data_IF_052306035080
#
_entry.id   IF_052306035080
#
_cell.length_a   1.000
_cell.length_b   1.000
_cell.length_c   1.000
_cell.angle_alpha   90.00
_cell.angle_beta   90.00
_cell.angle_gamma   90.00
#
_symmetry.space_group_name_H-M   'P 1'
#
loop_
_entity.id
_entity.type
_entity.pdbx_description
1 polymer ?
#
# COMPACT_ATOMS: atom_id res chain seq x y z
N UNK A 1 23.41 -19.72 -1.06
CA UNK A 1 22.70 -19.32 -0.51
C UNK A 1 23.01 -17.62 -0.16
N UNK A 2 22.07 -17.28 -0.86
CA UNK A 2 21.91 -15.44 -1.25
C UNK A 2 20.62 -15.15 -1.99
N UNK A 3 20.13 -15.72 -2.23
CA UNK A 3 18.31 -16.18 -2.84
C UNK A 3 17.39 -15.62 -1.94
N UNK A 4 17.91 -15.96 -0.65
CA UNK A 4 17.03 -16.06 0.59
C UNK A 4 17.07 -15.47 1.37
N UNK A 5 17.81 -14.39 1.52
CA UNK A 5 17.70 -13.08 2.20
C UNK A 5 16.53 -12.03 1.46
N UNK A 6 17.20 -11.93 0.07
CA UNK A 6 16.35 -11.13 -1.00
C UNK A 6 14.79 -11.47 -0.63
N UNK A 7 14.44 -12.47 -0.66
CA UNK A 7 13.14 -13.24 -0.79
C UNK A 7 12.60 -13.28 1.05
N UNK A 8 13.59 -13.51 1.50
CA UNK A 8 12.84 -13.35 3.12
C UNK A 8 12.65 -12.09 3.69
N UNK A 9 13.46 -11.28 3.03
CA UNK A 9 13.23 -9.53 3.31
C UNK A 9 12.16 -8.68 2.55
N UNK A 10 11.62 -9.63 1.91
CA UNK A 10 10.45 -9.28 1.31
C UNK A 10 9.26 -9.79 1.62
N UNK A 11 9.17 -10.73 1.92
CA UNK A 11 8.25 -12.15 2.73
C UNK A 11 8.28 -11.34 4.47
N UNK A 12 9.06 -11.04 4.87
CA UNK A 12 8.79 -9.70 6.11
C UNK A 12 8.31 -8.93 5.87
N UNK A 13 8.38 -8.06 4.91
CA UNK A 13 8.01 -6.87 4.79
C UNK A 13 6.05 -6.74 4.10
N UNK A 14 5.96 -7.91 2.90
CA UNK A 14 4.63 -7.54 2.97
C UNK A 14 3.95 -8.68 4.49
N UNK A 15 4.38 -9.68 5.04
CA UNK A 15 3.92 -9.95 6.45
C UNK A 15 3.42 -8.91 7.58
N UNK A 16 4.65 -8.03 8.13
CA UNK A 16 4.66 -7.10 8.81
C UNK A 16 3.21 -5.93 7.82
N UNK A 17 2.97 -5.78 6.60
CA UNK A 17 1.99 -5.44 6.64
C UNK A 17 0.59 -5.39 6.24
N UNK A 18 0.54 -6.72 6.07
CA UNK A 18 -0.45 -7.46 6.07
C UNK A 18 -0.90 -7.61 7.95
N UNK A 19 -0.15 -7.52 8.52
CA UNK A 19 -0.61 -7.62 10.20
C UNK A 19 -0.60 -6.20 10.32
N UNK A 20 -0.09 -5.34 10.25
CA UNK A 20 -0.45 -3.80 10.37
C UNK A 20 -2.05 -3.56 10.17
N UNK A 21 -2.33 -4.20 8.77
CA UNK A 21 -3.51 -3.90 7.76
C UNK A 21 -4.61 -4.86 9.08
N UNK A 22 -4.46 -6.28 9.20
CA UNK A 22 -5.75 -6.15 9.96
C UNK A 22 -5.41 -6.18 11.61
N UNK A 23 -4.64 -5.25 12.11
CA UNK A 23 -4.65 -4.56 13.03
C UNK A 23 -5.62 -3.12 13.08
N UNK A 24 -5.27 -2.67 11.75
CA UNK A 24 -5.98 -1.75 11.69
C UNK A 24 -7.63 -2.07 11.54
N UNK A 25 -8.06 -2.86 10.94
CA UNK A 25 -9.30 -3.41 11.01
C UNK A 25 -9.47 -4.04 12.03
N UNK A 26 -9.03 -4.44 13.36
CA UNK A 26 -9.40 -4.64 14.54
C UNK A 26 -9.57 -3.59 15.23
N UNK A 27 -9.26 -2.03 14.95
CA UNK A 27 -9.16 -0.92 15.77
C UNK A 27 -10.02 0.19 15.00
N UNK A 28 -10.96 -0.32 13.77
CA UNK A 28 -11.78 0.39 12.71
C UNK A 28 -12.46 1.38 12.90
N UNK A 29 -12.76 1.37 14.60
CA UNK A 29 -13.94 1.82 15.40
C UNK A 29 -14.08 3.05 15.83
N UNK A 30 -12.64 2.66 16.72
CA UNK A 30 -12.05 3.73 17.69
C UNK A 30 -11.37 5.39 16.68
N UNK A 31 -11.55 6.21 17.27
CA UNK A 31 -11.07 7.63 17.24
C UNK A 31 -9.82 7.62 17.11
N UNK A 32 -9.11 6.68 17.82
CA UNK A 32 -7.58 5.81 17.80
C UNK A 32 -7.21 4.97 16.31
N UNK A 33 -7.90 5.01 15.56
CA UNK A 33 -7.88 4.37 14.06
C UNK A 33 -6.66 4.94 13.28
N UNK A 34 -6.64 6.18 13.32
CA UNK A 34 -6.02 6.90 11.52
C UNK A 34 -4.35 6.32 11.59
N UNK A 35 -4.22 6.48 13.29
CA UNK A 35 -2.52 6.22 13.01
C UNK A 35 -2.28 4.96 13.00
N UNK A 36 -2.64 3.70 12.72
CA UNK A 36 -2.59 2.66 12.14
C UNK A 36 -2.27 3.06 10.52
N UNK A 37 -3.25 3.63 10.10
CA UNK A 37 -3.60 3.74 8.83
C UNK A 37 -2.04 4.85 7.69
N UNK A 38 -2.08 5.70 8.65
CA UNK A 38 -0.57 6.67 8.47
C UNK A 38 0.65 5.35 8.45
N UNK A 39 0.76 4.82 9.79
CA UNK A 39 1.64 3.24 9.85
C UNK A 39 1.95 2.85 8.76
N UNK A 40 1.00 1.83 8.49
CA UNK A 40 0.54 0.85 6.46
C UNK A 40 1.24 2.01 5.67
N UNK A 41 0.96 3.43 5.59
CA UNK A 41 1.25 4.27 4.53
C UNK A 41 2.97 4.66 4.87
N UNK A 42 3.24 4.27 5.47
CA UNK A 42 4.86 4.77 5.83
C UNK A 42 5.58 3.40 6.07
N UNK A 43 5.01 2.34 6.38
CA UNK A 43 5.33 0.78 5.50
C UNK A 43 5.65 0.29 4.31
N UNK A 44 4.60 0.69 3.58
CA UNK A 44 4.44 0.59 2.26
C UNK A 44 5.59 1.46 1.43
N UNK A 45 5.64 2.49 2.50
CA UNK A 45 6.77 3.70 1.38
C UNK A 45 8.10 3.37 1.71
N UNK A 46 8.34 2.55 2.85
CA UNK A 46 9.78 1.94 3.42
C UNK A 46 9.95 0.96 2.55
N UNK A 47 8.35 -0.25 2.24
CA UNK A 47 8.95 -1.07 1.30
C UNK A 47 8.78 -0.64 0.35
N UNK A 48 9.07 0.50 -0.50
CA UNK A 48 8.90 0.46 -1.91
C UNK A 48 10.55 0.56 -2.33
N UNK A 49 11.12 0.89 -1.55
CA UNK A 49 12.40 1.13 -1.60
C UNK A 49 13.54 -0.41 -1.66
N UNK A 50 12.34 -1.28 -0.96
CA UNK A 50 13.08 -2.70 -0.99
C UNK A 50 12.41 -3.99 -2.41
N UNK A 51 11.67 -3.51 -2.31
CA UNK A 51 10.31 -4.77 -3.30
C UNK A 51 9.15 -4.00 -3.83
N UNK A 52 8.97 -4.00 -4.88
CA UNK A 52 7.93 -3.03 -5.62
C UNK A 52 6.71 -3.67 -5.40
N UNK A 53 6.51 -5.11 -5.45
CA UNK A 53 5.38 -5.75 -5.29
C UNK A 53 4.22 -5.36 -4.02
N UNK A 54 5.28 -4.57 -3.08
CA UNK A 54 4.32 -4.48 -1.89
C UNK A 54 3.55 -3.63 -1.78
N UNK A 55 3.59 -2.85 -3.46
CA UNK A 55 2.34 -1.69 -3.46
C UNK A 55 1.20 -2.36 -3.52
N UNK A 56 0.78 -3.41 -4.14
CA UNK A 56 -0.02 -4.89 -4.67
C UNK A 56 -1.19 -3.92 -3.22
N UNK A 57 -0.34 -4.32 -2.09
CA UNK A 57 -0.97 -4.46 -0.50
C UNK A 57 -2.06 -2.60 -0.51
N UNK A 58 -1.43 -1.66 -1.56
CA UNK A 58 -2.43 -0.28 -1.11
C UNK A 58 -4.03 -1.00 -2.08
N UNK A 59 -3.91 -1.27 -2.97
CA UNK A 59 -5.91 -1.88 -3.28
C UNK A 59 -6.31 -2.70 -2.55
N UNK A 60 -5.65 -3.76 -1.64
CA UNK A 60 -6.42 -4.51 -0.57
C UNK A 60 -6.91 -3.45 0.43
N UNK A 61 -5.88 -2.45 0.69
CA UNK A 61 -6.28 -1.49 1.91
C UNK A 61 -7.38 -0.39 1.52
N UNK A 62 -7.39 0.10 0.44
CA UNK A 62 -8.49 0.92 -0.20
C UNK A 62 -9.69 -0.06 -0.11
N UNK A 63 -9.89 -1.19 -0.52
CA UNK A 63 -10.82 -2.34 -0.22
C UNK A 63 -11.57 -2.49 0.80
N UNK A 64 -10.64 -2.63 1.60
CA UNK A 64 -10.83 -3.00 2.97
C UNK A 64 -11.77 -1.45 3.20
N UNK A 65 -10.97 -0.49 3.46
CA UNK A 65 -11.22 0.84 3.45
C UNK A 65 -12.77 1.46 3.44
N UNK A 66 -12.95 0.65 1.84
CA UNK A 66 -14.48 1.12 1.45
C UNK A 66 -15.43 0.05 2.25
N UNK A 67 -15.29 -1.26 2.30
CA UNK A 67 -16.23 -2.26 2.86
C UNK A 67 -16.73 -2.04 3.97
N UNK A 68 -15.65 -1.68 4.88
CA UNK A 68 -15.17 -1.12 6.39
C UNK A 68 -16.08 -0.07 6.71
N UNK A 69 -15.64 1.34 6.17
CA UNK A 69 -16.68 2.68 6.16
C UNK A 69 -17.94 2.94 5.14
N UNK A 70 -18.14 2.12 4.33
CA UNK A 70 -19.58 1.94 3.54
C UNK A 70 -20.78 1.42 3.87
N UNK A 71 -21.63 1.71 4.94
CA UNK A 71 -23.01 0.61 5.47
C UNK A 71 -23.81 0.15 4.08
N UNK A 72 -23.29 1.00 3.37
CA UNK A 72 -24.28 -0.14 2.01
C UNK A 72 -23.19 -0.34 0.74
N UNK A 73 -22.08 -1.22 0.68
CA UNK A 73 -21.36 -1.27 -0.45
C UNK A 73 -21.96 -1.69 -1.83
N UNK A 74 -21.89 -0.88 -2.75
CA UNK A 74 -22.61 -0.55 -4.10
C UNK A 74 -21.35 -1.91 -4.60
N UNK A 75 -21.70 -2.43 -5.89
CA UNK A 75 -20.84 -2.85 -6.51
C UNK A 75 -20.29 -1.75 -7.63
N UNK A 76 -20.98 -0.91 -8.18
CA UNK A 76 -20.18 0.48 -8.57
C UNK A 76 -19.48 0.99 -7.62
N UNK A 77 -19.21 1.08 -6.38
CA UNK A 77 -18.12 1.59 -5.50
C UNK A 77 -17.25 0.98 -5.39
N UNK A 78 -17.49 -0.39 -5.63
CA UNK A 78 -16.11 -1.12 -5.62
C UNK A 78 -15.12 -1.01 -6.81
N UNK A 79 -16.45 -1.28 -8.17
CA UNK A 79 -15.28 -0.70 -9.20
C UNK A 79 -14.39 0.73 -8.65
N UNK A 80 -15.32 1.58 -8.35
CA UNK A 80 -14.74 3.19 -8.32
C UNK A 80 -13.43 2.65 -7.36
N UNK A 81 -13.29 1.71 -6.25
CA UNK A 81 -12.32 1.79 -5.64
C UNK A 81 -10.90 0.96 -6.68
N UNK A 82 -11.35 -0.02 -6.89
CA UNK A 82 -10.37 -0.95 -7.85
C UNK A 82 -9.87 0.16 -8.71
N UNK A 83 -10.59 1.14 -9.51
CA UNK A 83 -10.02 1.81 -10.53
C UNK A 83 -9.22 3.12 -9.86
N UNK A 84 -9.87 3.58 -8.57
CA UNK A 84 -8.78 4.63 -7.73
C UNK A 84 -7.33 4.03 -7.53
N UNK A 85 -7.65 2.77 -6.63
CA UNK A 85 -6.66 1.94 -6.02
C UNK A 85 -5.58 1.62 -7.05
N UNK A 86 -5.75 1.34 -8.35
CA UNK A 86 -4.90 0.97 -9.55
C UNK A 86 -4.29 1.92 -9.82
N UNK A 87 -5.00 3.33 -10.02
CA UNK A 87 -4.42 5.01 -10.36
C UNK A 87 -3.49 5.18 -9.85
N UNK A 88 -4.09 5.24 -8.77
CA UNK A 88 -2.64 5.45 -7.09
C UNK A 88 -1.50 4.45 -7.43
N UNK A 89 -1.86 2.89 -7.16
CA UNK A 89 -0.62 2.20 -7.84
C UNK A 89 0.42 2.50 -8.99
N UNK A 90 -0.14 2.77 -10.19
CA UNK A 90 0.55 2.88 -11.63
C UNK A 90 0.93 4.46 -11.19
N UNK A 91 0.29 5.19 -10.73
CA UNK A 91 0.80 6.91 -10.19
C UNK A 91 2.36 6.55 -9.54
N UNK A 92 2.62 6.00 -8.58
CA UNK A 92 3.48 5.19 -7.94
C UNK A 92 5.06 4.40 -8.62
N UNK A 93 4.30 3.97 -9.22
CA UNK A 93 5.45 2.86 -10.23
C UNK A 93 5.86 3.74 -11.42
N UNK A 94 4.87 4.38 -12.24
CA UNK A 94 5.36 4.90 -13.46
C UNK A 94 5.87 6.51 -13.28
N UNK A 95 5.40 7.32 -12.15
CA UNK A 95 5.20 8.57 -11.97
C UNK A 95 6.59 8.71 -10.91
N UNK A 96 6.91 8.31 -9.47
CA UNK A 96 7.51 8.44 -8.41
C UNK A 96 8.85 7.65 -8.40
N UNK A 97 8.97 6.30 -8.96
CA UNK A 97 9.76 5.37 -9.21
C UNK A 97 10.99 5.92 -10.12
N UNK A 98 10.15 5.78 -11.63
CA UNK A 98 11.66 6.28 -12.67
C UNK A 98 11.30 7.92 -12.68
N UNK A 99 10.88 8.61 -12.71
CA UNK A 99 10.31 9.96 -12.53
C UNK A 99 11.64 11.10 -11.62
N UNK A 100 11.90 10.64 -10.38
CA UNK A 100 12.62 11.18 -9.41
C UNK A 100 13.84 11.17 -10.13
N UNK A 101 14.47 9.42 -10.58
CA UNK A 101 15.68 9.90 -10.93
C UNK A 101 16.08 10.04 -12.21
N UNK A 102 14.91 10.01 -13.33
CA UNK A 102 15.02 10.95 -14.90
C UNK A 102 15.16 12.39 -14.54
N UNK A 103 14.31 12.74 -13.28
CA UNK A 103 14.43 14.42 -12.92
C UNK A 103 15.58 14.82 -12.52
N UNK A 104 16.22 13.86 -11.55
CA UNK A 104 17.63 14.20 -11.21
C UNK A 104 18.85 13.89 -11.77
N UNK A 105 18.68 13.16 -13.01
CA UNK A 105 19.76 12.89 -13.97
C UNK A 105 19.40 14.26 -15.16
N UNK A 106 18.39 14.86 -15.22
CA UNK A 106 18.41 16.03 -15.94
C UNK A 106 18.37 17.41 -15.02
N UNK A 107 19.33 17.57 -14.33
CA UNK A 107 20.31 18.65 -13.56
C UNK A 107 21.89 18.61 -13.45
N UNK A 108 22.23 17.43 -14.22
CA UNK A 108 23.58 17.11 -14.47
C UNK A 108 23.75 17.01 -16.29
#
# INVERSE_FOLDING_TARGET
AVEGEVYAMSALCTAVVVWIMLKWEEYADEADSDKWLILIAYVIGLSIGVHLLNLLALPALAFMYYYRRTANPTTLGGIITLVVSLVIVGSVLVGIIPGLPTLAGGFE
#
